data_IF_420545871776
#
_entry.id   IF_420545871776
#
_cell.length_a   1.000
_cell.length_b   1.000
_cell.length_c   1.000
_cell.angle_alpha   90.00
_cell.angle_beta   90.00
_cell.angle_gamma   90.00
#
_symmetry.space_group_name_H-M   'P 1'
#
loop_
_entity.id
_entity.type
_entity.pdbx_description
1 polymer ?
#
# COMPACT_ATOMS: atom_id res chain seq x y z
N UNK A 1 4.30 8.83 15.47
CA UNK A 1 5.11 9.07 14.36
C UNK A 1 5.29 10.73 13.38
N UNK A 2 3.58 10.38 12.96
CA UNK A 2 3.07 12.05 11.91
C UNK A 2 3.64 12.89 12.77
N UNK A 3 3.08 13.09 13.98
CA UNK A 3 3.02 14.36 15.15
C UNK A 3 4.91 14.66 15.21
N UNK A 4 5.72 13.38 14.98
CA UNK A 4 6.86 14.27 15.29
C UNK A 4 7.02 14.45 14.00
N UNK A 5 6.84 13.82 12.88
CA UNK A 5 7.35 13.61 11.47
C UNK A 5 6.93 15.34 10.69
N UNK A 6 6.16 15.86 10.86
CA UNK A 6 5.19 16.93 10.79
C UNK A 6 6.43 18.12 11.11
N UNK A 7 6.77 17.80 12.33
CA UNK A 7 8.19 19.14 12.21
C UNK A 7 9.40 18.67 11.89
N UNK A 8 9.19 18.07 10.75
CA UNK A 8 10.75 17.88 9.87
C UNK A 8 10.48 17.66 8.46
N UNK A 9 9.38 18.47 8.10
CA UNK A 9 8.62 18.20 6.57
C UNK A 9 8.70 16.56 6.30
N UNK A 10 8.30 15.73 6.84
CA UNK A 10 8.18 14.33 6.74
C UNK A 10 6.41 14.49 5.95
N UNK A 11 6.33 13.46 5.03
CA UNK A 11 5.31 13.18 4.52
C UNK A 11 4.27 12.31 5.36
N UNK A 12 2.89 11.85 5.16
CA UNK A 12 2.53 11.32 6.15
C UNK A 12 2.66 9.55 6.03
N UNK A 13 3.41 9.31 7.45
CA UNK A 13 3.76 7.82 7.40
C UNK A 13 2.65 6.97 7.34
N UNK A 14 2.34 5.57 6.96
CA UNK A 14 1.21 5.11 6.79
C UNK A 14 1.87 3.50 6.50
N UNK A 15 0.94 2.78 7.00
CA UNK A 15 1.38 1.05 6.98
C UNK A 15 1.62 0.59 5.79
N UNK A 16 2.85 0.25 5.59
CA UNK A 16 2.83 -0.33 3.75
C UNK A 16 2.89 -2.10 3.44
N UNK A 17 2.05 -2.70 3.20
CA UNK A 17 1.19 -4.21 3.18
C UNK A 17 2.85 -4.97 2.53
N UNK A 18 3.27 -3.92 1.57
CA UNK A 18 4.70 -4.49 0.44
C UNK A 18 5.88 -4.91 1.36
N UNK A 19 6.11 -3.53 2.26
CA UNK A 19 7.03 -3.73 3.34
C UNK A 19 7.06 -4.78 4.37
N UNK A 20 5.78 -4.88 4.52
CA UNK A 20 5.74 -5.89 5.61
C UNK A 20 5.47 -7.19 5.40
N UNK A 21 4.83 -7.94 4.39
CA UNK A 21 4.63 -8.47 3.97
C UNK A 21 6.39 -9.79 3.23
N UNK A 22 7.30 -8.77 2.77
CA UNK A 22 8.44 -9.15 2.67
C UNK A 22 9.46 -9.23 4.06
N UNK A 23 8.87 -8.68 5.00
CA UNK A 23 9.62 -8.69 6.59
C UNK A 23 9.18 -10.00 6.75
N UNK A 24 7.93 -10.01 6.94
CA UNK A 24 7.29 -11.24 7.14
C UNK A 24 7.86 -12.67 6.35
N UNK A 25 8.00 -12.27 5.10
CA UNK A 25 8.22 -13.84 4.35
C UNK A 25 10.12 -13.82 4.77
N UNK A 26 10.62 -12.97 5.42
CA UNK A 26 12.32 -12.64 5.55
C UNK A 26 11.96 -13.46 7.27
N UNK A 27 11.04 -13.86 7.87
CA UNK A 27 11.54 -14.49 9.20
C UNK A 27 11.23 -13.48 10.16
N UNK A 28 11.00 -11.73 9.84
CA UNK A 28 11.46 -11.00 11.27
C UNK A 28 10.16 -10.76 12.20
N UNK A 29 10.02 -10.91 12.87
CA UNK A 29 9.30 -10.94 14.03
C UNK A 29 9.38 -9.72 15.29
N UNK A 30 10.51 -9.43 15.43
CA UNK A 30 10.73 -7.99 16.46
C UNK A 30 10.98 -6.65 15.65
N UNK A 31 10.75 -5.91 15.85
CA UNK A 31 10.87 -4.44 16.12
C UNK A 31 12.05 -4.01 15.68
N UNK A 32 13.52 -4.57 15.74
CA UNK A 32 14.47 -4.36 15.55
C UNK A 32 14.55 -4.52 14.01
N UNK A 33 13.66 -5.41 13.40
CA UNK A 33 14.11 -5.26 11.93
C UNK A 33 13.33 -3.85 11.35
N UNK A 34 12.59 -3.19 11.46
CA UNK A 34 12.39 -1.91 11.16
C UNK A 34 13.32 -0.75 11.68
N UNK A 35 13.69 -1.18 12.35
CA UNK A 35 15.27 0.09 12.92
C UNK A 35 16.30 -0.43 11.80
N UNK A 36 16.80 -1.75 11.53
CA UNK A 36 17.52 -1.60 10.45
C UNK A 36 17.21 -1.31 8.71
N UNK A 37 16.05 -1.57 8.84
CA UNK A 37 15.76 -1.05 7.40
C UNK A 37 15.85 0.84 7.53
N UNK A 38 15.03 1.33 8.62
CA UNK A 38 15.85 2.36 8.62
C UNK A 38 16.63 3.60 8.66
N UNK A 39 17.72 2.47 9.36
CA UNK A 39 18.86 2.86 9.03
C UNK A 39 19.86 2.51 7.38
N UNK A 40 19.71 1.45 7.25
CA UNK A 40 19.75 0.72 5.53
C UNK A 40 19.32 2.09 4.83
N UNK A 41 17.54 2.77 4.80
CA UNK A 41 17.94 3.46 4.01
C UNK A 41 18.22 5.05 4.20
N UNK A 42 18.44 5.44 5.33
CA UNK A 42 19.36 6.82 5.83
C UNK A 42 20.74 6.74 5.16
N UNK A 43 21.36 5.30 5.33
CA UNK A 43 23.09 5.12 5.07
C UNK A 43 22.70 5.55 3.04
N UNK A 44 22.05 4.64 2.66
CA UNK A 44 21.84 4.27 0.93
C UNK A 44 21.61 6.05 0.97
N UNK A 45 20.60 6.85 1.13
CA UNK A 45 20.22 8.18 1.16
C UNK A 45 21.39 9.45 1.13
N UNK A 46 22.48 9.00 2.03
CA UNK A 46 23.96 9.89 2.49
C UNK A 46 24.73 9.40 1.42
N UNK A 47 25.05 7.60 1.11
CA UNK A 47 26.22 7.57 0.36
C UNK A 47 25.68 7.31 -1.19
N UNK A 48 24.73 6.71 -1.34
CA UNK A 48 24.47 6.38 -2.63
C UNK A 48 23.01 6.86 -3.42
N UNK A 49 23.08 8.13 -2.99
CA UNK A 49 21.87 9.51 -3.61
C UNK A 49 22.61 9.79 -4.78
N UNK A 50 23.64 9.73 -5.16
CA UNK A 50 24.43 10.23 -6.20
C UNK A 50 23.77 9.13 -7.40
N UNK A 51 23.96 7.76 -7.39
CA UNK A 51 23.64 6.86 -7.91
C UNK A 51 21.99 6.72 -8.68
N UNK A 52 21.42 6.69 -7.32
CA UNK A 52 19.89 6.73 -8.06
C UNK A 52 19.65 8.39 -8.55
N UNK A 53 20.32 9.71 -9.19
CA UNK A 53 19.92 10.25 -9.85
C UNK A 53 19.80 9.71 -11.04
N UNK A 54 20.70 8.66 -11.55
CA UNK A 54 20.71 8.20 -13.19
C UNK A 54 19.58 6.99 -13.34
N UNK A 55 18.31 6.37 -12.55
CA UNK A 55 17.84 5.70 -12.58
C UNK A 55 16.37 6.37 -13.55
N UNK A 56 16.56 5.25 -14.47
CA UNK A 56 15.40 5.99 -15.39
C UNK A 56 13.74 5.27 -14.49
N UNK A 57 12.71 6.65 -14.79
CA UNK A 57 11.49 6.54 -14.22
C UNK A 57 11.00 5.12 -14.96
N UNK A 58 11.51 4.10 -15.92
CA UNK A 58 10.62 2.81 -16.16
C UNK A 58 10.80 2.24 -14.84
N UNK A 59 12.18 1.71 -14.77
CA UNK A 59 12.33 0.94 -13.02
C UNK A 59 11.60 1.32 -12.17
N UNK A 60 11.32 2.54 -11.73
CA UNK A 60 10.93 2.86 -10.69
C UNK A 60 9.21 2.74 -11.07
N UNK A 61 8.41 2.64 -12.64
CA UNK A 61 7.28 1.99 -12.76
C UNK A 61 7.49 0.73 -12.59
N UNK A 62 8.41 0.21 -13.34
CA UNK A 62 8.37 -1.79 -12.81
C UNK A 62 7.85 -1.88 -11.50
N UNK A 63 9.14 -1.58 -10.61
CA UNK A 63 8.75 -1.56 -8.78
C UNK A 63 7.43 -1.64 -8.42
N UNK A 64 6.29 -0.54 -8.80
CA UNK A 64 5.39 -0.03 -8.17
C UNK A 64 4.25 -0.89 -8.83
N UNK A 65 4.49 -1.52 -10.22
CA UNK A 65 3.56 -2.30 -10.57
C UNK A 65 4.09 -3.65 -10.33
N UNK A 66 5.02 -4.33 -10.41
CA UNK A 66 5.35 -5.35 -9.50
C UNK A 66 4.73 -5.43 -7.69
N UNK A 67 4.52 -4.16 -7.43
CA UNK A 67 4.49 -4.19 -5.86
C UNK A 67 2.84 -4.01 -6.02
N UNK A 68 2.41 -3.77 -7.06
CA UNK A 68 0.60 -3.44 -7.03
C UNK A 68 0.20 -5.24 -7.57
N UNK A 69 0.74 -5.90 -8.40
CA UNK A 69 0.27 -7.17 -8.60
C UNK A 69 0.55 -7.65 -7.94
N UNK A 70 1.66 -8.33 -6.21
CA UNK A 70 1.55 -8.59 -5.51
C UNK A 70 0.11 -8.43 -4.02
N UNK A 71 -0.12 -7.31 -4.72
CA UNK A 71 -1.45 -6.62 -3.72
C UNK A 71 -3.03 -7.04 -4.29
N UNK A 72 -2.62 -7.63 -5.44
CA UNK A 72 -3.98 -8.39 -6.02
C UNK A 72 -4.02 -9.47 -5.50
N UNK A 73 -5.25 -9.93 -4.62
CA UNK A 73 -5.66 -11.02 -4.32
C UNK A 73 -7.05 -11.68 -4.87
N UNK A 74 -6.86 -12.34 -6.48
CA UNK A 74 -8.17 -12.73 -7.09
C UNK A 74 -8.91 -14.04 -6.35
N UNK A 75 -8.26 -14.67 -5.07
CA UNK A 75 -9.15 -16.17 -4.92
C UNK A 75 -10.19 -14.72 -3.56
N UNK A 76 -9.53 -14.18 -3.05
CA UNK A 76 -10.13 -13.70 -2.15
C UNK A 76 -11.58 -12.72 -2.73
N UNK A 77 -11.47 -12.27 -4.44
CA UNK A 77 -12.69 -11.46 -4.78
C UNK A 77 -13.53 -12.62 -5.47
N UNK A 78 -12.71 -13.82 -5.87
CA UNK A 78 -13.81 -14.50 -6.33
C UNK A 78 -14.52 -15.57 -4.91
N UNK A 79 -13.47 -15.82 -3.78
CA UNK A 79 -15.13 -16.28 -2.26
C UNK A 79 -15.75 -14.82 -2.33
N UNK A 80 -15.19 -13.74 -2.35
CA UNK A 80 -16.63 -12.45 -2.04
C UNK A 80 -17.82 -13.13 -3.19
N UNK A 81 -17.46 -12.72 -4.67
CA UNK A 81 -18.71 -13.08 -5.31
C UNK A 81 -19.40 -14.55 -4.91
N UNK A 82 -19.13 -15.54 -4.47
CA UNK A 82 -19.43 -16.03 -4.14
C UNK A 82 -20.39 -16.46 -2.67
N UNK A 83 -20.23 -16.07 -1.60
CA UNK A 83 -20.81 -16.07 -0.31
C UNK A 83 -21.55 -14.41 0.11
N UNK A 84 -21.50 -13.45 -0.70
CA UNK A 84 -22.02 -12.58 -1.42
C UNK A 84 -22.21 -11.50 -1.75
N UNK A 85 -23.37 -11.31 -2.85
CA UNK A 85 -23.07 -10.32 -4.25
C UNK A 85 -23.19 -8.66 -3.76
N UNK A 86 -23.80 -8.23 -2.69
CA UNK A 86 -23.86 -7.17 -2.00
C UNK A 86 -22.83 -6.95 -1.52
N UNK A 87 -22.02 -7.44 -0.70
CA UNK A 87 -20.14 -7.00 -0.91
C UNK A 87 -19.18 -7.55 -2.21
N UNK A 88 -19.48 -7.69 -3.09
CA UNK A 88 -19.29 -7.67 -4.19
C UNK A 88 -19.56 -6.67 -4.98
N UNK A 89 -20.70 -6.18 -4.79
CA UNK A 89 -20.95 -4.69 -5.55
C UNK A 89 -20.42 -3.89 -4.96
N UNK A 90 -20.58 -3.67 -3.54
CA UNK A 90 -19.11 -2.87 -2.78
C UNK A 90 -18.04 -3.03 -3.46
N UNK A 91 -17.02 -4.12 -3.67
CA UNK A 91 -15.97 -3.47 -3.92
C UNK A 91 -15.83 -2.96 -5.43
N UNK A 92 -17.16 -3.61 -6.24
CA UNK A 92 -16.64 -3.23 -7.64
C UNK A 92 -17.14 -1.70 -7.70
N UNK A 93 -18.06 -1.22 -6.53
CA UNK A 93 -17.96 0.27 -6.65
C UNK A 93 -17.12 1.33 -6.05
N UNK A 94 -16.45 0.54 -5.16
CA UNK A 94 -14.96 1.28 -4.57
C UNK A 94 -14.41 1.22 -5.48
N UNK A 95 -13.70 0.26 -6.49
CA UNK A 95 -12.74 0.05 -7.47
C UNK A 95 -13.17 1.51 -8.13
N UNK A 96 -14.37 1.56 -9.09
CA UNK A 96 -14.75 1.78 -10.31
C UNK A 96 -14.96 3.44 -9.60
N UNK A 97 -15.11 3.86 -7.77
CA UNK A 97 -14.93 5.25 -7.39
C UNK A 97 -13.25 5.67 -7.51
N UNK A 98 -12.66 4.56 -6.95
CA UNK A 98 -11.42 5.17 -6.81
C UNK A 98 -10.97 5.64 -8.03
N UNK A 99 -11.52 4.48 -9.13
CA UNK A 99 -10.52 4.86 -10.64
C UNK A 99 -10.91 6.28 -11.25
N UNK A 100 -12.16 6.53 -11.47
CA UNK A 100 -12.48 7.69 -11.87
C UNK A 100 -13.23 8.33 -11.44
N UNK A 101 -13.56 8.51 -9.92
CA UNK A 101 -13.39 9.46 -9.34
C UNK A 101 -11.81 10.48 -8.58
N UNK A 102 -12.20 9.22 -6.76
CA UNK A 102 -11.04 9.84 -5.81
C UNK A 102 -10.92 8.59 -5.10
N UNK A 103 -10.05 8.60 -4.65
CA UNK A 103 -9.76 7.50 -3.19
C UNK A 103 -10.52 7.51 -2.25
N UNK A 104 -11.11 8.91 -1.84
CA UNK A 104 -12.12 9.67 -0.79
C UNK A 104 -13.63 8.97 -1.01
N UNK A 105 -13.70 9.17 -2.48
CA UNK A 105 -15.15 9.12 -2.95
C UNK A 105 -15.24 7.60 -2.73
N UNK A 106 -14.16 6.68 -3.49
CA UNK A 106 -14.93 5.31 -3.28
C UNK A 106 -14.93 5.06 -1.91
N UNK A 107 -13.76 5.17 -1.28
CA UNK A 107 -13.68 4.84 0.23
C UNK A 107 -15.33 5.00 0.84
N UNK A 108 -16.46 6.17 0.40
CA UNK A 108 -17.08 6.50 1.02
C UNK A 108 -18.56 5.83 0.40
N UNK A 109 -18.19 4.95 -0.27
CA UNK A 109 -19.41 4.32 -1.54
C UNK A 109 -19.20 2.83 -0.71
N UNK A 110 -18.15 2.69 -0.81
CA UNK A 110 -17.58 1.03 -0.09
C UNK A 110 -18.65 0.95 0.77
N UNK A 111 -18.16 2.12 2.26
CA UNK A 111 -18.62 1.91 3.61
C UNK A 111 -19.81 2.54 3.65
N UNK A 112 -20.90 2.79 2.55
CA UNK A 112 -22.22 2.93 2.70
C UNK A 112 -22.58 1.70 2.22
N UNK A 113 -22.14 0.90 1.18
CA UNK A 113 -22.78 -0.35 0.34
C UNK A 113 -22.80 -1.67 1.61
N UNK A 114 -21.47 -1.05 2.66
CA UNK A 114 -21.32 -2.50 3.32
C UNK A 114 -22.25 -2.35 4.65
N UNK A 115 -22.41 -0.86 4.93
CA UNK A 115 -23.50 -0.58 6.11
C UNK A 115 -24.82 -1.08 5.44
N UNK A 116 -25.09 -1.00 4.20
CA UNK A 116 -26.37 -0.99 3.87
C UNK A 116 -26.49 -2.75 3.57
N UNK A 117 -26.05 -3.20 3.55
CA UNK A 117 -25.70 -5.34 3.65
C UNK A 117 -25.97 -5.82 4.82
N UNK A 118 -25.84 -4.88 5.97
CA UNK A 118 -25.45 -5.61 7.69
C UNK A 118 -26.67 -5.71 8.10
#
# INVERSE_FOLDING_TARGET
MNVAGSLTSCYIATGSFSRSAVNYMAGCHTAVSNIVMSVTVMLTLLVITPLFKYTPNAVLAAIIISAVIGLIDYQTAYLIWKVDKLDFLACMGAFFGVVFISVEIGLLIAVRTHLLSS
#
